data_IF_617526937285
#
_entry.id   IF_617526937285
#
_cell.length_a   1.000
_cell.length_b   1.000
_cell.length_c   1.000
_cell.angle_alpha   90.00
_cell.angle_beta   90.00
_cell.angle_gamma   90.00
#
_symmetry.space_group_name_H-M   'P 1'
#
loop_
_entity.id
_entity.type
_entity.pdbx_description
1 polymer ?
#
# COMPACT_ATOMS: atom_id res chain seq x y z
N UNK A 1 -7.08 10.30 -5.79
CA UNK A 1 -5.91 11.13 -4.84
C UNK A 1 -6.58 10.39 -3.09
N UNK A 2 -6.02 10.44 -2.43
CA UNK A 2 -5.86 9.45 -1.26
C UNK A 2 -6.26 10.67 0.01
N UNK A 3 -7.47 10.59 0.94
CA UNK A 3 -7.56 11.97 1.82
C UNK A 3 -8.38 11.37 3.23
N UNK A 4 -7.47 11.91 4.39
CA UNK A 4 -7.36 11.50 5.42
C UNK A 4 -8.72 12.36 5.99
N UNK A 5 -9.95 11.14 6.98
CA UNK A 5 -11.04 12.07 7.43
C UNK A 5 -10.47 12.87 8.41
N UNK A 6 -10.90 13.88 8.63
CA UNK A 6 -10.50 14.83 9.73
C UNK A 6 -12.18 15.22 10.08
N UNK A 7 -12.53 14.73 11.36
CA UNK A 7 -13.89 15.59 12.13
C UNK A 7 -14.66 14.50 12.28
N UNK A 8 -15.76 14.99 12.83
CA UNK A 8 -16.74 13.61 13.09
C UNK A 8 -18.12 13.88 11.86
N UNK A 9 -18.09 14.32 11.17
CA UNK A 9 -19.68 14.94 10.00
C UNK A 9 -19.52 13.54 9.39
N UNK A 10 -18.83 12.69 9.20
CA UNK A 10 -19.66 11.42 8.28
C UNK A 10 -19.40 10.26 9.47
N UNK A 11 -19.53 10.19 10.18
CA UNK A 11 -19.91 8.93 11.33
C UNK A 11 -21.10 8.99 10.52
N UNK A 12 -21.34 7.33 11.53
CA UNK A 12 -20.68 6.53 11.42
C UNK A 12 -19.89 5.64 10.36
N UNK A 13 -20.27 6.14 8.71
CA UNK A 13 -19.70 5.22 7.67
C UNK A 13 -18.33 5.70 7.62
N UNK A 14 -17.63 6.80 7.95
CA UNK A 14 -16.32 7.54 7.82
C UNK A 14 -15.99 7.85 9.21
N UNK A 15 -15.14 6.92 9.87
CA UNK A 15 -14.84 7.69 11.05
C UNK A 15 -13.33 8.79 10.99
N UNK A 16 -13.15 9.25 12.04
CA UNK A 16 -12.15 10.58 11.97
C UNK A 16 -10.79 9.62 12.11
N UNK A 17 -9.86 10.35 11.40
CA UNK A 17 -8.72 9.37 11.04
C UNK A 17 -8.14 8.43 9.83
N UNK A 18 -9.34 8.10 9.52
CA UNK A 18 -9.99 6.80 8.11
C UNK A 18 -9.33 7.42 7.03
N UNK A 19 -8.56 6.25 6.17
CA UNK A 19 -8.57 6.75 4.94
C UNK A 19 -9.26 6.50 3.81
N UNK A 20 -9.51 7.36 3.09
CA UNK A 20 -10.35 7.00 1.59
C UNK A 20 -9.68 7.49 0.56
N UNK A 21 -9.33 6.67 -0.59
CA UNK A 21 -9.30 6.85 -2.09
C UNK A 21 -10.46 7.41 -2.71
N UNK A 22 -10.19 8.87 -3.53
CA UNK A 22 -11.00 9.88 -3.73
C UNK A 22 -10.59 9.42 -5.21
N UNK A 23 -10.97 8.88 -6.49
CA UNK A 23 -11.05 9.15 -7.91
C UNK A 23 -11.63 10.44 -8.48
N UNK A 24 -10.76 11.10 -9.02
CA UNK A 24 -11.91 12.67 -9.94
C UNK A 24 -12.10 11.71 -11.22
N UNK A 25 -11.51 10.67 -11.62
CA UNK A 25 -11.95 9.75 -13.02
C UNK A 25 -13.11 9.12 -12.92
N UNK A 26 -13.29 8.88 -11.41
CA UNK A 26 -14.91 8.27 -11.16
C UNK A 26 -15.96 9.10 -11.47
N UNK A 27 -16.20 10.61 -11.23
CA UNK A 27 -16.79 10.98 -11.90
C UNK A 27 -17.07 11.28 -13.15
N UNK A 28 -16.39 10.98 -13.81
CA UNK A 28 -16.89 10.14 -15.69
C UNK A 28 -17.79 9.39 -15.86
N UNK A 29 -18.42 8.19 -14.51
CA UNK A 29 -19.18 7.38 -14.37
C UNK A 29 -20.76 7.91 -13.64
N UNK A 30 -20.63 9.26 -13.52
CA UNK A 30 -21.76 9.87 -13.20
C UNK A 30 -21.59 9.47 -11.41
N UNK A 31 -23.00 11.00 -10.93
CA UNK A 31 -22.85 11.29 -9.59
C UNK A 31 -24.05 10.46 -9.43
N UNK A 32 -24.42 9.69 -7.76
CA UNK A 32 -25.22 9.17 -7.80
C UNK A 32 -25.99 9.60 -6.35
N UNK A 33 -27.46 9.31 -5.77
CA UNK A 33 -27.55 10.32 -4.70
C UNK A 33 -27.08 9.09 -3.66
N UNK A 34 -26.48 9.29 -2.46
CA UNK A 34 -25.80 8.66 -1.56
C UNK A 34 -24.25 8.49 -2.16
N UNK A 35 -23.31 8.81 -2.95
CA UNK A 35 -22.28 8.74 -3.18
C UNK A 35 -21.69 9.63 -2.03
N UNK A 36 -20.51 9.28 -1.54
CA UNK A 36 -19.65 10.16 -0.65
C UNK A 36 -18.85 10.92 -1.78
N UNK A 37 -18.44 11.91 -1.86
CA UNK A 37 -17.59 13.13 -2.64
C UNK A 37 -16.76 13.64 -1.46
N UNK A 38 -15.74 14.31 -2.16
CA UNK A 38 -14.78 15.50 -1.70
C UNK A 38 -15.27 16.85 -2.44
N UNK A 39 -15.41 17.90 -2.24
CA UNK A 39 -16.10 19.04 -2.41
C UNK A 39 -15.27 20.28 -1.92
N UNK A 40 -14.72 21.15 -2.69
CA UNK A 40 -14.41 22.61 -1.72
C UNK A 40 -15.77 22.94 -0.93
N UNK A 41 -15.51 23.65 -0.02
CA UNK A 41 -16.64 24.11 0.91
C UNK A 41 -16.87 25.55 0.08
N UNK A 42 -18.08 26.18 -0.17
CA UNK A 42 -18.16 27.08 -0.78
C UNK A 42 -18.25 28.56 -0.31
N UNK A 43 -17.52 28.67 1.43
CA UNK A 43 -17.67 29.58 1.94
C UNK A 43 -15.97 29.92 1.57
N UNK A 44 -15.26 29.00 2.35
CA UNK A 44 -13.43 29.33 2.44
C UNK A 44 -12.77 28.45 1.51
N UNK A 45 -13.30 27.83 0.51
CA UNK A 45 -12.70 26.70 -0.17
C UNK A 45 -12.30 25.71 -0.06
N UNK A 46 -12.16 25.10 1.60
CA UNK A 46 -11.53 24.08 2.26
C UNK A 46 -12.01 22.96 1.90
N UNK A 47 -11.16 22.03 1.21
CA UNK A 47 -11.94 20.37 0.83
C UNK A 47 -12.62 20.14 1.88
N UNK A 48 -14.03 19.49 2.11
CA UNK A 48 -15.02 18.71 2.62
C UNK A 48 -15.40 17.64 2.16
N UNK A 49 -15.67 16.54 3.60
CA UNK A 49 -16.12 15.44 2.63
C UNK A 49 -17.27 15.25 2.73
N UNK A 50 -18.26 15.04 2.20
CA UNK A 50 -19.77 14.73 2.15
C UNK A 50 -20.58 13.35 1.38
N UNK A 51 -21.85 13.41 1.71
CA UNK A 51 -22.64 12.15 0.93
C UNK A 51 -23.45 13.26 -0.37
N UNK A 52 -23.84 12.96 -1.33
CA UNK A 52 -24.70 13.33 -2.17
C UNK A 52 -26.55 13.34 -1.49
N UNK A 53 -27.30 13.90 -0.87
CA UNK A 53 -28.39 13.85 -0.52
C UNK A 53 -29.40 14.50 -1.87
N UNK A 54 -29.11 15.08 -2.88
CA UNK A 54 -29.92 15.37 -4.00
C UNK A 54 -29.03 16.20 -4.99
N UNK A 55 -29.26 15.60 -6.22
CA UNK A 55 -28.72 15.96 -8.00
C UNK A 55 -29.65 17.06 -8.35
N UNK A 56 -29.60 18.07 -8.80
CA UNK A 56 -30.33 19.17 -9.55
C UNK A 56 -29.74 19.89 -10.81
N UNK A 57 -30.16 20.51 -11.37
CA UNK A 57 -29.96 21.37 -12.94
C UNK A 57 -28.69 22.49 -12.15
N UNK A 58 -29.76 23.02 -10.92
CA UNK A 58 -28.81 23.82 -10.06
C UNK A 58 -27.32 23.54 -9.60
N UNK A 59 -27.42 22.32 -9.30
CA UNK A 59 -26.19 21.74 -8.48
C UNK A 59 -26.76 20.75 -7.80
N UNK A 60 -25.29 20.17 -6.58
CA UNK A 60 -25.79 19.58 -6.06
C UNK A 60 -25.90 19.54 -4.19
N UNK A 61 -26.79 18.79 -4.05
CA UNK A 61 -26.86 18.89 -2.28
C UNK A 61 -26.13 18.11 -1.35
N UNK A 62 -25.32 18.42 -0.44
CA UNK A 62 -24.45 17.49 -0.16
C UNK A 62 -24.86 17.64 1.58
N UNK A 63 -24.82 16.39 2.53
CA UNK A 63 -24.97 16.40 3.54
C UNK A 63 -23.89 15.32 4.73
N UNK A 64 -23.93 15.77 5.72
CA UNK A 64 -23.18 14.93 6.41
C UNK A 64 -23.78 13.78 7.05
N UNK A 65 -23.21 12.65 7.43
CA UNK A 65 -23.69 11.33 8.13
C UNK A 65 -24.07 11.61 9.68
N UNK A 66 -23.22 11.72 10.02
CA UNK A 66 -23.57 12.82 11.79
C UNK A 66 -24.09 14.20 11.47
N UNK A 67 -25.31 14.31 11.65
CA UNK A 67 -26.17 15.65 11.40
C UNK A 67 -25.98 16.96 12.71
N UNK A 68 -25.59 16.43 13.86
CA UNK A 68 -24.90 17.29 15.08
C UNK A 68 -23.76 17.73 15.28
N UNK A 69 -22.42 16.91 13.91
CA UNK A 69 -21.13 17.67 13.42
C UNK A 69 -20.68 18.31 12.54
N UNK A 70 -22.04 18.35 11.25
CA UNK A 70 -22.01 18.71 10.16
C UNK A 70 -22.22 19.92 9.76
N UNK A 71 -21.49 20.45 9.55
CA UNK A 71 -21.60 22.19 8.00
C UNK A 71 -21.93 21.40 6.85
N UNK A 72 -23.08 22.08 6.53
CA UNK A 72 -23.29 21.16 4.97
C UNK A 72 -24.10 21.91 4.31
N UNK A 73 -24.72 21.43 3.40
CA UNK A 73 -25.46 21.83 2.36
C UNK A 73 -26.95 23.12 3.06
N UNK A 74 -26.94 22.85 4.31
CA UNK A 74 -28.05 23.07 5.12
C UNK A 74 -27.85 24.57 6.01
N UNK A 75 -26.42 24.54 4.91
CA UNK A 75 -26.00 26.35 6.03
C UNK A 75 -25.68 26.94 4.63
N UNK A 76 -24.36 26.18 3.99
CA UNK A 76 -23.69 27.07 2.78
C UNK A 76 -24.53 26.54 1.65
N UNK A 77 -25.84 25.79 1.58
CA UNK A 77 -26.74 25.80 0.19
C UNK A 77 -26.06 24.52 -1.24
N UNK A 78 -26.49 25.01 -2.17
CA UNK A 78 -25.95 24.04 -2.87
C UNK A 78 -23.98 24.32 -3.56
N UNK A 79 -24.12 23.07 -4.13
CA UNK A 79 -22.37 23.11 -4.28
C UNK A 79 -22.42 22.60 -6.24
N UNK A 80 -21.58 23.42 -6.65
CA UNK A 80 -22.17 23.07 -8.22
C UNK A 80 -20.87 22.18 -8.59
N UNK A 81 -21.32 21.48 -9.53
CA UNK A 81 -20.20 20.50 -10.08
C UNK A 81 -18.96 20.56 -10.26
N UNK A 82 -17.86 21.45 -10.50
CA UNK A 82 -16.91 22.26 -10.37
C UNK A 82 -16.33 22.11 -9.61
N UNK A 83 -17.41 22.42 -8.40
CA UNK A 83 -16.43 22.69 -6.83
C UNK A 83 -16.16 20.47 -6.15
N UNK A 84 -16.95 19.73 -7.35
CA UNK A 84 -16.70 18.69 -7.02
C UNK A 84 -15.14 17.87 -7.20
N UNK A 85 -14.94 17.96 -5.72
CA UNK A 85 -12.91 17.71 -6.68
C UNK A 85 -12.55 15.98 -6.50
N UNK A 86 -13.62 15.06 -6.08
CA UNK A 86 -14.13 13.73 -6.40
C UNK A 86 -14.69 13.19 -5.93
N UNK A 87 -15.15 11.40 -6.37
CA UNK A 87 -16.06 10.35 -5.51
C UNK A 87 -15.19 9.49 -4.77
N UNK A 88 -15.92 9.13 -3.36
CA UNK A 88 -14.60 8.10 -2.73
C UNK A 88 -15.33 6.70 -3.40
N UNK A 89 -14.18 6.32 -3.56
CA UNK A 89 -14.47 4.42 -4.79
C UNK A 89 -14.10 3.69 -3.02
N UNK A 90 -13.18 4.34 -2.22
CA UNK A 90 -12.62 2.84 -1.01
C UNK A 90 -11.99 3.82 -0.12
N UNK A 91 -12.58 3.19 1.17
CA UNK A 91 -12.09 3.20 2.46
C UNK A 91 -11.43 2.23 2.77
N UNK A 92 -10.28 3.18 3.91
CA UNK A 92 -8.88 2.00 3.99
C UNK A 92 -9.22 2.26 6.02
N UNK A 93 -9.74 1.22 6.77
CA UNK A 93 -9.67 0.49 8.12
C UNK A 93 -8.39 1.30 8.59
N UNK A 94 -8.23 2.06 10.05
CA UNK A 94 -7.29 2.43 10.95
C UNK A 94 -6.59 1.17 11.48
N UNK A 95 -7.37 0.53 11.41
CA UNK A 95 -6.42 -1.41 11.90
C UNK A 95 -5.48 -1.88 11.03
N UNK A 96 -5.33 -1.01 9.37
CA UNK A 96 -4.57 -1.50 8.66
C UNK A 96 -3.45 -1.18 8.68
N UNK A 97 -3.05 0.18 9.12
CA UNK A 97 -1.67 0.58 9.30
C UNK A 97 -1.32 -0.18 10.98
N UNK A 98 -1.25 -0.55 11.71
CA UNK A 98 -0.89 -1.18 12.70
C UNK A 98 -0.92 -3.21 12.17
N UNK A 99 -1.49 -3.42 11.39
CA UNK A 99 -1.76 -4.65 10.48
C UNK A 99 -0.27 -4.82 9.57
N UNK A 100 -0.44 -3.75 8.88
CA UNK A 100 0.77 -3.58 7.58
C UNK A 100 2.36 -3.07 8.17
N UNK A 101 2.31 -2.37 9.58
CA UNK A 101 3.39 -2.85 10.38
C UNK A 101 3.76 -4.25 10.59
N UNK A 102 2.42 -4.71 11.33
CA UNK A 102 3.31 -6.15 11.54
C UNK A 102 4.02 -6.91 10.61
N UNK A 103 2.57 -6.93 9.40
CA UNK A 103 3.22 -7.78 8.06
C UNK A 103 4.31 -7.43 8.02
N UNK A 104 4.70 -6.18 7.21
CA UNK A 104 6.33 -5.60 7.09
C UNK A 104 7.43 -6.01 7.90
N UNK A 105 7.40 -6.43 9.50
CA UNK A 105 8.14 -7.05 10.51
C UNK A 105 8.01 -8.46 10.15
N UNK A 106 6.80 -9.46 9.97
CA UNK A 106 6.87 -10.22 9.86
C UNK A 106 7.41 -11.50 8.27
N UNK A 107 7.19 -10.59 7.41
CA UNK A 107 7.61 -10.92 5.79
C UNK A 107 9.00 -10.60 5.90
N UNK A 108 9.89 -9.12 6.31
CA UNK A 108 11.50 -8.94 6.27
C UNK A 108 11.43 -10.35 7.04
N UNK A 109 11.27 -10.63 8.55
CA UNK A 109 12.11 -11.98 9.53
C UNK A 109 12.30 -13.07 8.41
N UNK A 110 10.75 -13.57 7.98
CA UNK A 110 10.51 -14.72 7.49
C UNK A 110 11.70 -14.74 6.14
N UNK A 111 11.64 -13.84 5.33
CA UNK A 111 12.61 -14.06 4.11
C UNK A 111 13.81 -13.75 4.57
N UNK A 112 14.23 -13.35 5.57
CA UNK A 112 15.70 -13.13 5.81
C UNK A 112 15.98 -14.63 6.61
N UNK A 113 15.22 -15.46 7.66
CA UNK A 113 15.83 -16.91 7.79
C UNK A 113 15.70 -17.64 6.38
N UNK A 114 14.30 -17.41 5.55
CA UNK A 114 14.66 -18.21 4.41
C UNK A 114 15.66 -18.33 3.13
N UNK A 115 16.30 -17.28 3.04
CA UNK A 115 17.07 -16.96 2.29
C UNK A 115 18.90 -16.87 3.17
N UNK A 116 18.65 -17.03 4.53
CA UNK A 116 19.62 -17.57 5.08
C UNK A 116 19.99 -18.73 5.07
N UNK A 117 18.80 -19.59 5.73
CA UNK A 117 18.97 -21.37 5.36
C UNK A 117 19.67 -21.27 3.99
N UNK A 118 18.72 -20.89 2.59
CA UNK A 118 19.44 -21.15 1.47
C UNK A 118 20.63 -20.83 1.62
N UNK A 119 21.30 -19.87 1.57
CA UNK A 119 22.44 -19.27 1.60
C UNK A 119 23.54 -20.20 2.59
N UNK A 120 23.16 -20.48 2.98
CA UNK A 120 24.11 -21.53 4.51
C UNK A 120 24.08 -23.01 3.62
N UNK A 121 22.73 -23.38 2.51
CA UNK A 121 23.23 -24.54 2.53
C UNK A 121 23.90 -24.12 0.83
N UNK A 122 24.01 -23.50 0.24
CA UNK A 122 24.80 -23.10 -0.79
C UNK A 122 26.27 -23.16 -0.27
N UNK A 123 26.63 -22.40 0.57
CA UNK A 123 27.72 -22.26 0.75
C UNK A 123 28.02 -23.91 1.36
N UNK A 124 27.59 -24.81 2.22
CA UNK A 124 28.01 -26.02 2.96
C UNK A 124 27.94 -27.07 1.97
N UNK A 125 27.28 -26.79 0.68
CA UNK A 125 26.86 -28.07 -0.50
C UNK A 125 26.08 -29.12 0.35
N UNK A 126 24.74 -28.17 1.21
CA UNK A 126 23.61 -29.42 1.69
C UNK A 126 22.80 -29.67 0.50
N UNK A 127 22.22 -30.58 0.53
CA UNK A 127 21.13 -30.63 -0.44
C UNK A 127 19.83 -29.80 0.22
N UNK A 128 18.87 -29.82 -0.28
CA UNK A 128 17.91 -28.97 0.14
C UNK A 128 16.23 -29.61 -0.58
N UNK A 129 15.90 -30.38 0.25
CA UNK A 129 14.65 -31.57 0.43
C UNK A 129 13.83 -30.56 0.29
N UNK A 130 12.63 -30.53 -1.26
CA UNK A 130 11.43 -29.62 -1.24
C UNK A 130 10.17 -30.76 -0.71
N UNK A 131 9.99 -31.42 -0.23
CA UNK A 131 9.71 -32.99 -0.18
C UNK A 131 7.73 -32.48 0.52
N UNK A 132 7.43 -30.78 1.12
CA UNK A 132 6.61 -30.97 1.73
C UNK A 132 5.43 -30.45 0.57
N UNK A 133 5.99 -30.21 -0.79
CA UNK A 133 5.10 -29.74 -1.75
C UNK A 133 4.70 -30.52 -3.31
N UNK A 134 3.80 -31.18 -3.42
CA UNK A 134 3.48 -32.63 -4.61
C UNK A 134 4.01 -31.41 -6.06
N UNK A 135 5.33 -31.85 -6.16
CA UNK A 135 5.35 -31.45 -7.76
C UNK A 135 6.24 -30.45 -7.86
N UNK A 136 7.17 -29.61 -6.46
CA UNK A 136 8.13 -28.99 -6.11
C UNK A 136 9.40 -29.82 -6.40
N UNK A 137 9.89 -28.84 -7.38
CA UNK A 137 12.12 -29.61 -7.29
C UNK A 137 12.65 -28.28 -7.37
N UNK A 138 13.57 -27.70 -6.58
CA UNK A 138 13.98 -27.14 -5.91
C UNK A 138 15.25 -27.22 -6.48
N UNK A 139 16.02 -28.03 -7.00
CA UNK A 139 17.27 -29.25 -7.12
C UNK A 139 17.38 -28.60 -8.83
N UNK A 140 16.53 -28.70 -9.50
CA UNK A 140 16.38 -27.71 -10.79
C UNK A 140 16.91 -26.28 -10.82
N UNK A 141 15.63 -25.66 -9.75
CA UNK A 141 16.38 -24.30 -10.04
C UNK A 141 17.23 -23.49 -9.02
N UNK A 142 17.59 -24.37 -7.63
CA UNK A 142 19.19 -23.96 -7.01
C UNK A 142 20.17 -24.21 -7.91
N UNK A 143 20.02 -25.67 -8.96
CA UNK A 143 21.16 -25.76 -9.67
C UNK A 143 21.50 -25.05 -11.26
N UNK A 144 20.18 -24.19 -11.30
CA UNK A 144 20.09 -23.50 -12.42
C UNK A 144 21.33 -22.06 -12.31
N UNK A 145 21.65 -21.76 -13.82
CA UNK A 145 22.55 -20.79 -13.96
C UNK A 145 21.67 -19.35 -13.17
N UNK A 146 20.49 -19.20 -13.24
CA UNK A 146 19.56 -18.10 -12.46
C UNK A 146 19.54 -17.89 -11.01
N UNK A 147 20.06 -19.26 -10.47
CA UNK A 147 20.95 -19.24 -8.96
C UNK A 147 21.82 -18.44 -8.65
N UNK A 148 22.47 -17.63 -9.59
CA UNK A 148 23.80 -17.05 -8.96
C UNK A 148 24.22 -16.09 -9.94
N UNK A 149 24.24 -14.82 -9.71
CA UNK A 149 23.82 -13.80 -10.53
C UNK A 149 25.43 -12.87 -10.38
N UNK A 150 26.59 -12.63 -11.75
CA UNK A 150 28.04 -12.45 -11.24
C UNK A 150 28.80 -13.59 -10.53
N UNK A 151 28.30 -14.53 -10.13
CA UNK A 151 29.01 -15.31 -9.22
C UNK A 151 28.51 -15.70 -7.45
N UNK A 152 27.60 -14.48 -7.39
CA UNK A 152 27.17 -14.73 -6.33
C UNK A 152 25.92 -14.94 -6.10
N UNK A 153 25.87 -15.71 -5.41
CA UNK A 153 24.56 -16.27 -5.32
C UNK A 153 23.41 -15.52 -4.72
N UNK A 154 21.80 -15.81 -5.20
CA UNK A 154 21.29 -15.10 -5.30
C UNK A 154 20.51 -15.07 -4.14
N UNK A 155 20.46 -16.39 -3.21
CA UNK A 155 20.05 -16.71 -2.00
C UNK A 155 21.11 -15.42 -1.10
N UNK A 156 22.23 -14.86 -0.88
CA UNK A 156 22.78 -14.55 -0.16
C UNK A 156 22.60 -13.05 -0.73
N UNK A 157 22.07 -12.56 -2.21
CA UNK A 157 21.47 -11.16 -2.17
C UNK A 157 20.07 -10.97 -1.32
N UNK A 158 19.26 -12.42 -1.35
CA UNK A 158 18.44 -11.79 -1.37
C UNK A 158 18.58 -11.59 0.87
N UNK A 159 19.02 -12.72 1.39
CA UNK A 159 19.35 -12.35 2.67
C UNK A 159 19.78 -10.93 3.23
N UNK A 160 20.87 -10.52 2.29
CA UNK A 160 21.04 -8.88 2.51
C UNK A 160 20.11 -8.12 1.92
N UNK A 161 18.79 -8.07 1.12
CA UNK A 161 18.21 -7.37 0.91
C UNK A 161 17.27 -7.18 2.29
N UNK A 162 16.94 -8.56 2.47
CA UNK A 162 15.94 -8.67 4.11
C UNK A 162 16.10 -8.37 5.15
N UNK A 163 17.59 -8.35 5.31
CA UNK A 163 17.91 -7.64 6.43
C UNK A 163 18.34 -6.49 6.27
N UNK A 164 18.52 -5.85 5.25
CA UNK A 164 18.52 -3.58 4.98
C UNK A 164 17.22 -3.61 5.20
N UNK A 165 16.31 -3.99 4.28
CA UNK A 165 15.08 -4.07 5.03
C UNK A 165 14.41 -3.66 6.28
N UNK A 166 14.42 -5.12 7.40
CA UNK A 166 14.30 -4.69 8.60
C UNK A 166 14.77 -4.12 9.48
N UNK A 167 16.43 -3.90 8.98
CA UNK A 167 17.06 -2.60 9.87
C UNK A 167 16.26 -1.24 9.56
N UNK A 168 16.50 -1.23 8.06
CA UNK A 168 16.14 0.50 7.77
C UNK A 168 14.34 0.32 8.39
N UNK A 169 13.34 -0.71 8.51
CA UNK A 169 12.10 -0.19 9.36
C UNK A 169 12.30 -0.34 10.17
N UNK A 170 12.77 -1.12 11.64
CA UNK A 170 13.30 -0.70 13.24
C UNK A 170 13.68 0.95 12.83
N UNK A 171 14.19 1.22 12.01
CA UNK A 171 14.81 3.07 12.16
C UNK A 171 13.48 3.80 11.98
N UNK A 172 12.86 3.23 11.30
CA UNK A 172 11.65 3.97 10.48
C UNK A 172 10.77 4.26 11.80
N UNK A 173 10.46 2.86 12.58
CA UNK A 173 9.48 2.97 13.54
C UNK A 173 9.48 3.97 14.69
N UNK A 174 11.41 4.43 14.71
CA UNK A 174 11.94 5.48 15.98
C UNK A 174 11.93 6.59 15.15
N UNK A 175 12.10 7.00 14.43
CA UNK A 175 12.23 8.31 13.60
C UNK A 175 11.14 8.66 12.55
N UNK A 176 10.32 8.42 12.67
CA UNK A 176 8.61 8.27 11.59
C UNK A 176 9.18 9.19 10.56
N UNK A 177 10.48 9.06 9.77
CA UNK A 177 10.72 10.06 8.89
C UNK A 177 10.16 9.30 7.54
N UNK A 178 9.66 10.04 6.63
CA UNK A 178 8.55 9.85 5.42
C UNK A 178 9.51 9.71 4.11
N UNK A 179 10.50 10.48 4.53
CA UNK A 179 11.83 10.03 2.83
C UNK A 179 12.01 8.65 3.19
N UNK A 180 12.37 8.33 4.27
CA UNK A 180 13.36 7.02 4.54
C UNK A 180 12.04 5.98 4.15
N UNK A 181 10.28 6.50 4.71
CA UNK A 181 9.69 5.02 4.17
C UNK A 181 9.77 5.02 2.75
N UNK A 182 9.45 6.19 1.39
CA UNK A 182 9.63 6.49 0.37
C UNK A 182 10.97 5.21 -0.37
N UNK A 183 11.55 5.61 0.52
CA UNK A 183 13.45 4.95 0.32
C UNK A 183 13.16 3.40 0.32
N UNK A 184 12.77 2.91 1.46
CA UNK A 184 12.55 1.79 1.98
C UNK A 184 11.08 1.15 0.55
N UNK A 185 10.46 2.30 0.09
CA UNK A 185 9.49 1.54 -0.84
C UNK A 185 9.89 1.12 -1.91
N UNK A 186 11.17 2.23 -2.60
CA UNK A 186 11.36 1.98 -3.58
C UNK A 186 12.76 0.61 -3.67
N UNK A 187 13.54 0.26 -2.77
CA UNK A 187 13.99 -0.56 -2.59
C UNK A 187 13.48 -2.10 -2.72
N UNK A 188 12.21 -2.44 -2.22
CA UNK A 188 11.13 -3.28 -2.23
C UNK A 188 10.53 -3.10 -3.48
N UNK A 189 10.05 -2.43 -4.33
CA UNK A 189 10.13 -2.22 -5.69
C UNK A 189 10.46 -2.95 -6.35
N UNK A 190 12.18 -2.76 -6.51
CA UNK A 190 13.12 -3.34 -7.15
C UNK A 190 12.54 -5.38 -6.54
N UNK A 191 12.87 -5.44 -5.28
CA UNK A 191 13.02 -6.76 -4.84
C UNK A 191 11.44 -7.60 -5.50
N UNK A 192 10.35 -6.75 -5.44
CA UNK A 192 8.90 -7.33 -5.93
C UNK A 192 9.27 -7.26 -7.45
N UNK A 193 10.00 -6.79 -8.16
CA UNK A 193 10.54 -6.99 -9.25
C UNK A 193 11.08 -7.68 -9.83
N UNK A 194 12.06 -8.51 -9.31
CA UNK A 194 12.96 -9.24 -9.09
C UNK A 194 12.18 -10.82 -9.34
N UNK A 195 10.82 -10.71 -7.82
CA UNK A 195 10.75 -12.20 -7.83
C UNK A 195 9.89 -12.34 -8.93
N UNK A 196 8.74 -10.79 -9.21
CA UNK A 196 8.20 -11.64 -10.98
C UNK A 196 8.82 -12.43 -11.65
N UNK A 197 10.30 -11.64 -11.98
CA UNK A 197 11.26 -11.83 -13.04
C UNK A 197 11.69 -13.76 -12.64
N UNK A 198 11.88 -14.23 -11.50
CA UNK A 198 12.80 -14.95 -10.95
C UNK A 198 11.03 -15.96 -11.18
N UNK A 199 9.93 -15.97 -11.03
CA UNK A 199 8.66 -16.39 -10.95
C UNK A 199 8.54 -16.73 -12.80
N UNK A 200 8.57 -16.23 -13.31
CA UNK A 200 8.67 -15.90 -14.68
C UNK A 200 9.78 -17.27 -15.52
N UNK A 201 11.16 -17.27 -14.97
CA UNK A 201 11.97 -18.45 -14.97
C UNK A 201 11.46 -19.59 -14.86
N UNK A 202 10.88 -19.56 -13.84
CA UNK A 202 10.56 -20.85 -13.21
C UNK A 202 9.06 -21.22 -13.73
N UNK A 203 8.38 -20.55 -14.15
CA UNK A 203 7.58 -21.09 -15.23
C UNK A 203 7.39 -21.09 -16.45
N UNK A 204 8.20 -20.33 -16.73
CA UNK A 204 8.30 -20.12 -18.65
C UNK A 204 9.50 -21.01 -19.17
N UNK A 205 10.85 -20.74 -18.06
CA UNK A 205 11.67 -21.37 -18.68
C UNK A 205 12.28 -22.55 -18.02
N UNK A 206 12.28 -22.73 -17.03
CA UNK A 206 13.07 -24.20 -16.24
C UNK A 206 11.34 -25.03 -16.10
N UNK A 207 10.30 -24.53 -16.22
CA UNK A 207 9.34 -25.49 -16.04
C UNK A 207 8.88 -25.89 -14.57
N UNK A 208 9.39 -26.13 -13.57
CA UNK A 208 9.77 -26.26 -11.89
C UNK A 208 9.56 -25.37 -11.27
N UNK A 209 8.98 -25.86 -9.66
CA UNK A 209 9.42 -24.93 -9.27
C UNK A 209 9.52 -24.89 -7.91
N UNK A 210 10.44 -24.06 -7.04
CA UNK A 210 11.01 -23.80 -5.86
C UNK A 210 9.88 -23.27 -4.81
N UNK A 211 9.59 -24.61 -3.61
CA UNK A 211 9.21 -23.90 -2.62
C UNK A 211 9.75 -22.43 -2.09
N UNK A 212 11.22 -22.55 -1.58
CA UNK A 212 11.66 -21.27 -0.91
C UNK A 212 11.29 -20.35 -1.53
N UNK A 213 12.15 -20.50 -3.39
CA UNK A 213 11.57 -19.12 -4.19
C UNK A 213 10.17 -18.69 -4.00
N UNK A 214 8.96 -19.47 -3.75
CA UNK A 214 7.90 -19.25 -3.56
C UNK A 214 7.35 -18.64 -2.36
N UNK A 215 7.86 -18.78 -1.22
CA UNK A 215 8.01 -18.52 -0.30
C UNK A 215 8.46 -16.92 -0.25
N UNK A 216 10.25 -16.70 -0.85
CA UNK A 216 10.83 -15.34 -1.16
C UNK A 216 9.54 -14.54 -1.90
N UNK A 217 8.95 -15.05 -3.17
CA UNK A 217 8.18 -13.94 -3.70
C UNK A 217 6.89 -13.94 -3.10
N UNK A 218 6.17 -14.49 -2.62
CA UNK A 218 5.23 -13.82 -1.43
C UNK A 218 5.69 -12.80 -0.37
N UNK A 219 6.70 -13.22 0.27
CA UNK A 219 7.04 -12.09 1.55
C UNK A 219 7.16 -11.23 0.99
N UNK A 220 8.19 -10.76 -0.79
CA UNK A 220 8.46 -9.56 -1.23
C UNK A 220 7.35 -9.33 -1.92
N UNK A 221 6.61 -9.67 -2.19
CA UNK A 221 4.72 -9.17 -2.25
C UNK A 221 4.46 -8.57 -1.27
N UNK A 222 4.20 -9.20 -0.39
CA UNK A 222 3.93 -8.95 1.06
C UNK A 222 4.17 -7.76 1.53
N UNK A 223 5.88 -7.65 1.43
CA UNK A 223 6.19 -6.43 1.97
C UNK A 223 5.89 -5.09 0.78
N UNK A 224 6.23 -5.32 -0.36
CA UNK A 224 5.80 -4.16 -1.11
C UNK A 224 4.03 -3.78 -1.13
N UNK A 225 3.17 -4.83 -0.82
CA UNK A 225 1.91 -4.57 -0.69
C UNK A 225 1.81 -3.36 0.48
N UNK A 226 2.46 -3.85 1.88
CA UNK A 226 2.39 -3.56 2.88
C UNK A 226 2.45 -2.15 3.52
N UNK A 227 3.72 -1.75 2.40
CA UNK A 227 5.20 -0.42 2.41
C UNK A 227 3.80 0.18 1.58
N UNK A 228 3.60 -0.06 0.56
CA UNK A 228 2.68 0.53 -0.25
C UNK A 228 1.72 1.04 0.17
N UNK A 229 0.46 0.36 0.99
CA UNK A 229 -0.69 0.68 2.47
C UNK A 229 0.20 2.06 2.95
N UNK A 230 1.46 1.49 3.50
CA UNK A 230 1.60 2.55 4.39
C UNK A 230 1.71 3.85 4.02
N UNK A 231 2.52 3.92 2.84
CA UNK A 231 3.12 5.26 1.63
C UNK A 231 2.01 5.72 1.39
N UNK A 232 0.79 4.75 1.16
CA UNK A 232 -0.33 5.77 0.93
C UNK A 232 -1.10 6.44 1.80
N UNK A 233 -0.77 6.01 3.02
CA UNK A 233 -1.43 6.39 4.50
C UNK A 233 -0.69 7.73 5.14
N UNK A 234 0.80 8.06 4.29
CA UNK A 234 2.02 9.14 4.94
C UNK A 234 1.70 10.18 4.30
N UNK A 235 1.39 10.22 2.72
CA UNK A 235 1.59 11.33 1.81
C UNK A 235 0.56 12.17 1.71
N UNK A 236 -0.36 12.20 3.34
CA UNK A 236 -1.61 12.52 3.54
C UNK A 236 -1.37 13.43 5.00
N UNK A 237 -0.37 13.42 5.45
CA UNK A 237 -0.45 14.47 6.54
C UNK A 237 0.44 15.72 6.28
N UNK A 238 0.91 15.53 5.63
CA UNK A 238 2.13 16.61 5.20
C UNK A 238 1.68 17.58 3.91
N UNK A 239 0.17 17.71 3.62
CA UNK A 239 -0.32 18.68 2.40
C UNK A 239 -1.22 19.52 3.64
N UNK A 240 -1.39 20.10 4.38
CA UNK A 240 -2.23 20.55 4.48
C UNK A 240 -1.18 21.57 5.74
N UNK A 241 -0.41 22.54 5.18
CA UNK A 241 -0.25 24.53 5.27
C UNK A 241 -0.49 25.10 4.34
N UNK A 242 -1.59 25.71 4.14
CA UNK A 242 -1.38 26.55 3.56
C UNK A 242 -0.38 27.79 3.35
N UNK A 243 0.74 27.90 2.64
CA UNK A 243 1.50 28.96 2.19
C UNK A 243 0.86 30.54 2.82
N UNK A 244 1.00 30.54 4.09
CA UNK A 244 1.10 31.83 4.39
C UNK A 244 2.03 32.62 3.84
N UNK A 245 1.56 33.38 2.75
CA UNK A 245 2.74 34.65 2.32
C UNK A 245 2.72 35.71 2.85
N UNK A 246 4.10 36.37 3.40
CA UNK A 246 4.32 37.27 3.97
C UNK A 246 4.27 38.48 3.09
#
# INVERSE_FOLDING_TARGET
MLYRVVGKSMEPAYKNGSVLLISKAALRFGLKIGDAVMAFDPRDKRPILKRIAKISKEGIYLRGDNEAQSTDSRTFGIVTKENIIGKVIMKFPNKISKLAHKAVLLSASIGLLDSGYLTFKHITGGEVTCSAIPGANCDVVLGSMYSTIFGIPLALLGALYYLTVLTLWIIYLRKGDSRLLQFIFGITGVGFLTSLYLIYIQAFVLYAYCAFCMLSALTSTLLFVSLLLLVLSQKRTGDSTPDDHS
#
